data_IF_049966591448
#
_entry.id   IF_049966591448
#
_cell.length_a   1.000
_cell.length_b   1.000
_cell.length_c   1.000
_cell.angle_alpha   90.00
_cell.angle_beta   90.00
_cell.angle_gamma   90.00
#
_symmetry.space_group_name_H-M   'P 1'
#
loop_
_entity.id
_entity.type
_entity.pdbx_description
1 polymer ?
#
# COMPACT_ATOMS: atom_id res chain seq x y z
N UNK A 1 -44.01 16.64 69.70
CA UNK A 1 -45.15 18.16 70.34
C UNK A 1 -44.29 19.56 70.22
N UNK A 2 -44.38 19.89 69.16
CA UNK A 2 -44.78 21.86 68.79
C UNK A 2 -45.71 22.04 68.12
N UNK A 3 -46.36 22.77 69.07
CA UNK A 3 -47.67 23.05 68.90
C UNK A 3 -47.74 23.71 67.76
N UNK A 4 -48.72 23.86 66.93
CA UNK A 4 -49.18 24.55 65.75
C UNK A 4 -49.82 25.90 65.94
N UNK A 5 -49.37 26.62 65.78
CA UNK A 5 -49.86 28.20 66.15
C UNK A 5 -50.29 29.09 64.67
N UNK A 6 -51.32 29.96 64.64
CA UNK A 6 -51.56 30.54 63.18
C UNK A 6 -50.69 31.35 62.65
N UNK A 7 -49.37 31.65 63.13
CA UNK A 7 -48.78 33.02 63.19
C UNK A 7 -47.50 31.80 61.69
N UNK A 8 -47.54 30.65 61.55
CA UNK A 8 -46.62 30.08 60.39
C UNK A 8 -46.74 30.26 58.48
N UNK A 9 -47.62 31.17 58.28
CA UNK A 9 -48.28 30.35 56.69
C UNK A 9 -47.71 31.71 56.34
N UNK A 10 -46.83 32.25 56.26
CA UNK A 10 -45.71 33.68 55.39
C UNK A 10 -45.04 32.90 53.94
N UNK A 11 -44.89 31.72 54.30
CA UNK A 11 -44.08 31.14 53.38
C UNK A 11 -44.31 29.82 52.94
N UNK A 12 -45.45 29.48 52.30
CA UNK A 12 -45.93 28.37 51.37
C UNK A 12 -45.14 28.34 50.02
N UNK A 13 -44.02 27.47 49.83
CA UNK A 13 -43.83 27.15 48.42
C UNK A 13 -43.13 25.87 47.96
N UNK A 14 -43.80 25.02 48.49
CA UNK A 14 -43.69 23.81 48.28
C UNK A 14 -44.60 22.92 48.75
N UNK A 15 -44.82 21.73 47.53
CA UNK A 15 -46.02 20.71 47.82
C UNK A 15 -46.09 19.70 48.40
N UNK A 16 -45.54 19.70 49.77
CA UNK A 16 -45.12 18.74 51.00
C UNK A 16 -45.83 19.40 51.68
N UNK A 17 -46.19 20.99 51.60
CA UNK A 17 -46.79 21.96 52.51
C UNK A 17 -48.14 22.21 52.50
N UNK A 18 -48.83 21.85 51.43
CA UNK A 18 -50.13 21.72 51.18
C UNK A 18 -50.81 20.35 51.70
N UNK A 19 -49.87 19.35 51.91
CA UNK A 19 -50.41 18.00 52.31
C UNK A 19 -50.46 17.90 53.57
N UNK A 20 -49.65 18.53 54.14
CA UNK A 20 -50.00 18.76 55.70
C UNK A 20 -51.01 19.70 56.51
N UNK A 21 -51.22 20.80 55.73
CA UNK A 21 -52.08 21.56 55.78
C UNK A 21 -53.75 20.59 55.36
N UNK A 22 -53.39 19.70 54.65
CA UNK A 22 -54.80 19.20 54.42
C UNK A 22 -55.00 18.17 55.32
N UNK A 23 -54.02 17.29 55.68
CA UNK A 23 -54.15 16.21 56.84
C UNK A 23 -54.62 17.15 58.76
N UNK A 24 -54.36 18.52 58.32
CA UNK A 24 -54.72 19.14 59.52
C UNK A 24 -56.56 19.44 59.80
N UNK A 25 -56.35 19.96 58.52
CA UNK A 25 -58.22 20.37 57.88
C UNK A 25 -59.32 19.28 57.98
N UNK A 26 -58.50 17.90 57.80
CA UNK A 26 -59.42 16.67 57.71
C UNK A 26 -59.22 15.76 58.82
N UNK A 27 -59.05 16.26 60.26
CA UNK A 27 -58.79 16.08 61.52
C UNK A 27 -58.30 14.69 61.34
N UNK A 28 -57.09 14.07 60.47
CA UNK A 28 -56.39 12.65 61.25
C UNK A 28 -55.35 13.06 62.34
N UNK A 29 -55.96 13.67 63.57
CA UNK A 29 -54.43 13.71 64.81
C UNK A 29 -54.75 11.86 65.29
N UNK A 30 -53.53 11.33 65.29
CA UNK A 30 -53.30 10.06 65.96
C UNK A 30 -53.31 10.49 67.47
N UNK A 31 -53.88 9.28 67.71
CA UNK A 31 -54.33 9.65 69.52
C UNK A 31 -53.00 9.19 70.38
N UNK A 32 -52.70 9.92 71.96
CA UNK A 32 -51.78 10.11 72.08
C UNK A 32 -51.45 8.41 72.78
N UNK A 33 -50.03 8.16 73.12
CA UNK A 33 -49.57 6.86 73.69
C UNK A 33 -49.61 6.86 74.80
N UNK A 34 -50.02 5.83 75.89
CA UNK A 34 -49.79 5.76 77.29
C UNK A 34 -48.67 5.13 77.57
N UNK A 35 -47.74 5.59 78.76
CA UNK A 35 -46.93 5.73 79.98
C UNK A 35 -46.10 3.91 80.10
N UNK A 36 -45.01 4.01 80.27
CA UNK A 36 -44.26 3.17 79.98
C UNK A 36 -44.30 2.08 81.63
N UNK A 37 -44.49 0.55 81.75
CA UNK A 37 -43.94 -0.45 82.79
C UNK A 37 -42.57 -0.57 83.14
N UNK A 38 -42.06 -0.73 83.87
CA UNK A 38 -40.85 -1.48 83.88
C UNK A 38 -40.38 -2.97 84.12
N UNK A 39 -39.35 -3.23 82.78
CA UNK A 39 -38.40 -4.26 82.66
C UNK A 39 -38.37 -5.33 83.61
N UNK A 40 -38.18 -6.47 82.92
CA UNK A 40 -37.18 -7.55 83.48
C UNK A 40 -35.84 -7.73 82.60
N UNK A 41 -34.77 -8.18 83.52
CA UNK A 41 -33.13 -8.38 82.81
C UNK A 41 -32.74 -9.13 81.36
N UNK A 42 -31.59 -8.13 81.25
CA UNK A 42 -31.74 -9.20 79.60
C UNK A 42 -30.74 -10.23 80.27
N UNK A 43 -31.06 -11.43 79.38
CA UNK A 43 -30.71 -12.74 79.00
C UNK A 43 -28.81 -12.57 78.66
N UNK A 44 -28.01 -13.45 78.36
CA UNK A 44 -26.78 -12.75 78.00
C UNK A 44 -26.74 -13.41 76.71
N UNK A 45 -25.76 -12.28 75.78
CA UNK A 45 -25.61 -12.46 74.79
C UNK A 45 -25.00 -13.67 74.00
N UNK A 46 -25.15 -14.24 72.82
CA UNK A 46 -24.53 -14.98 72.22
C UNK A 46 -22.88 -14.85 71.40
N UNK A 47 -22.17 -15.42 71.79
CA UNK A 47 -20.56 -14.73 71.43
C UNK A 47 -20.92 -14.85 69.58
N UNK A 48 -20.37 -13.59 69.18
CA UNK A 48 -20.21 -13.29 67.60
C UNK A 48 -19.18 -14.57 67.00
N UNK A 49 -19.80 -14.79 65.80
CA UNK A 49 -19.03 -15.97 65.13
C UNK A 49 -17.93 -15.14 64.40
N UNK A 50 -16.91 -15.67 63.44
CA UNK A 50 -15.50 -15.10 63.31
C UNK A 50 -16.02 -14.74 61.88
N UNK A 51 -15.48 -13.19 61.71
CA UNK A 51 -15.87 -12.98 60.31
C UNK A 51 -14.67 -13.82 58.94
N UNK A 52 -15.52 -13.69 58.26
CA UNK A 52 -14.63 -14.46 57.26
C UNK A 52 -13.58 -13.72 56.78
N UNK A 53 -12.48 -13.99 56.47
CA UNK A 53 -11.19 -13.01 56.07
C UNK A 53 -11.26 -12.68 54.57
N UNK A 54 -11.16 -11.30 53.86
CA UNK A 54 -11.20 -10.77 52.68
C UNK A 54 -10.23 -11.59 51.97
N UNK A 55 -11.46 -11.71 50.60
CA UNK A 55 -10.23 -12.38 49.50
C UNK A 55 -9.44 -11.33 49.08
N UNK A 56 -8.43 -12.20 48.50
CA UNK A 56 -6.98 -10.89 48.27
C UNK A 56 -8.05 -10.04 46.70
N UNK A 57 -7.71 -9.49 46.45
CA UNK A 57 -7.92 -8.49 45.24
C UNK A 57 -7.18 -9.27 44.12
N UNK A 58 -7.72 -9.32 42.63
CA UNK A 58 -6.92 -9.79 41.82
C UNK A 58 -5.83 -8.84 40.90
N UNK A 59 -4.30 -9.16 41.45
CA UNK A 59 -3.54 -8.53 40.31
C UNK A 59 -3.45 -7.90 39.29
N UNK A 60 -3.26 -6.76 38.94
CA UNK A 60 -3.81 -6.32 37.68
C UNK A 60 -3.02 -7.23 36.24
N UNK A 61 -3.85 -8.14 35.37
CA UNK A 61 -2.67 -8.58 34.17
C UNK A 61 -1.80 -7.59 33.85
N UNK A 62 -0.40 -8.13 33.58
CA UNK A 62 0.25 -7.17 33.14
C UNK A 62 -0.43 -7.01 31.34
N UNK A 63 -0.18 -5.36 30.84
CA UNK A 63 -0.54 -4.94 29.58
C UNK A 63 0.54 -5.74 28.64
N UNK A 64 -0.18 -6.35 27.53
CA UNK A 64 1.16 -7.09 26.41
C UNK A 64 1.66 -5.79 25.46
N UNK A 65 2.97 -5.89 25.71
CA UNK A 65 3.68 -4.82 24.56
C UNK A 65 2.89 -4.14 23.53
N UNK A 66 2.91 -2.97 23.71
CA UNK A 66 1.92 -2.49 21.65
C UNK A 66 3.06 -3.13 21.07
N UNK A 67 2.52 -3.78 19.45
CA UNK A 67 3.44 -4.06 18.44
C UNK A 67 3.99 -3.27 18.06
N UNK A 68 5.13 -3.27 17.22
CA UNK A 68 6.12 -2.55 16.80
C UNK A 68 5.34 -2.03 15.73
N UNK A 69 4.96 -1.27 14.72
CA UNK A 69 4.70 -0.92 13.80
C UNK A 69 5.24 -2.21 12.78
N UNK A 70 4.82 -2.66 12.21
CA UNK A 70 5.49 -3.47 11.35
C UNK A 70 5.88 -2.61 9.52
N UNK A 71 6.87 -2.29 9.19
CA UNK A 71 7.27 -1.74 7.75
C UNK A 71 6.26 -1.80 7.02
N UNK A 72 5.05 -1.23 6.52
CA UNK A 72 4.20 -1.10 5.10
C UNK A 72 4.75 -1.40 4.01
N UNK A 73 4.34 -2.03 3.17
CA UNK A 73 5.23 -1.66 1.69
C UNK A 73 4.37 -0.58 1.37
N UNK A 74 4.86 0.50 0.68
CA UNK A 74 3.59 1.76 0.05
C UNK A 74 4.74 2.51 -0.04
N UNK A 75 3.91 3.71 -0.20
CA UNK A 75 4.70 5.12 -0.67
C UNK A 75 4.38 6.06 0.63
N UNK A 76 5.13 7.12 1.28
CA UNK A 76 4.83 7.79 2.62
C UNK A 76 6.14 9.02 2.39
N UNK A 77 5.53 10.29 2.21
CA UNK A 77 6.03 11.25 2.44
C UNK A 77 7.45 11.49 1.35
N UNK A 78 7.44 10.81 -0.17
CA UNK A 78 8.11 10.74 -1.03
C UNK A 78 9.12 9.56 -0.99
N UNK A 79 8.84 9.09 0.08
CA UNK A 79 10.07 7.53 0.56
C UNK A 79 8.93 6.40 -0.23
N UNK A 80 9.90 5.33 -0.87
CA UNK A 80 8.84 4.23 -1.02
C UNK A 80 9.72 3.34 0.08
N UNK A 81 8.66 2.24 0.71
CA UNK A 81 9.06 0.87 0.91
C UNK A 81 8.60 -0.07 -0.16
N UNK A 82 9.77 -1.05 0.13
CA UNK A 82 9.23 -2.37 -0.92
C UNK A 82 10.30 -3.36 -0.19
N UNK A 83 9.95 -4.79 -0.78
CA UNK A 83 11.14 -5.90 -1.07
C UNK A 83 12.33 -6.00 -1.67
N UNK A 84 13.75 -5.70 -1.97
CA UNK A 84 14.34 -5.86 -2.88
C UNK A 84 14.33 -7.30 -3.48
N UNK A 85 15.09 -7.27 -4.48
CA UNK A 85 15.73 -8.64 -5.31
C UNK A 85 15.93 -9.48 -4.27
N UNK A 86 16.66 -9.09 -3.42
CA UNK A 86 17.58 -10.28 -2.36
C UNK A 86 16.44 -10.49 -1.39
N UNK A 87 15.10 -10.36 -1.27
CA UNK A 87 14.19 -10.36 -0.19
C UNK A 87 13.73 -9.25 0.74
N UNK A 88 15.00 -8.45 0.78
CA UNK A 88 15.57 -7.67 2.11
C UNK A 88 14.04 -6.12 1.78
N UNK A 89 13.44 -5.59 2.56
CA UNK A 89 12.57 -4.43 3.12
C UNK A 89 13.35 -3.36 3.30
N UNK A 90 13.49 -3.20 1.96
CA UNK A 90 14.30 -0.86 1.85
C UNK A 90 13.03 -0.28 1.80
N UNK A 91 13.54 0.96 1.92
CA UNK A 91 12.94 2.13 2.04
C UNK A 91 14.45 3.56 1.10
N UNK A 92 13.84 4.00 0.40
CA UNK A 92 14.22 5.05 -0.29
C UNK A 92 13.44 6.06 -0.73
N UNK A 93 14.52 7.16 -1.12
CA UNK A 93 13.47 8.40 -1.68
C UNK A 93 13.67 8.76 -2.68
N UNK A 94 11.86 8.49 -3.14
CA UNK A 94 11.78 9.28 -4.81
C UNK A 94 12.47 10.43 -5.39
N UNK A 95 13.20 11.41 -5.08
CA UNK A 95 13.75 12.24 -5.63
C UNK A 95 15.46 12.14 -5.39
N UNK A 96 15.82 11.06 -5.29
CA UNK A 96 17.30 10.23 -5.26
C UNK A 96 17.15 9.31 -6.01
N UNK A 97 16.27 9.27 -7.00
CA UNK A 97 16.04 8.04 -8.37
C UNK A 97 17.13 8.87 -9.62
N UNK A 98 16.87 8.28 -10.60
CA UNK A 98 17.36 8.65 -11.78
C UNK A 98 18.90 9.66 -11.82
N UNK A 99 19.39 9.91 -10.79
CA UNK A 99 20.77 10.76 -11.09
C UNK A 99 21.52 9.62 -12.03
N UNK A 100 22.79 10.87 -12.45
CA UNK A 100 23.45 10.76 -13.48
C UNK A 100 24.79 8.96 -13.31
N UNK A 101 24.38 8.23 -13.77
CA UNK A 101 25.44 7.57 -13.97
C UNK A 101 26.30 7.14 -14.88
N UNK A 102 27.86 7.23 -14.32
CA UNK A 102 29.12 7.58 -15.20
C UNK A 102 29.44 5.97 -16.11
N UNK A 103 29.77 6.33 -17.48
CA UNK A 103 29.97 5.05 -17.95
C UNK A 103 31.36 4.62 -17.99
N UNK A 104 31.56 3.92 -17.50
CA UNK A 104 32.74 2.73 -17.76
C UNK A 104 32.54 2.28 -19.28
N UNK A 105 33.65 2.23 -19.71
CA UNK A 105 33.81 1.28 -21.00
C UNK A 105 33.88 0.05 -21.03
N UNK A 106 33.38 -0.98 -21.60
CA UNK A 106 33.48 -2.11 -21.54
C UNK A 106 32.14 -2.94 -20.97
N UNK A 107 31.16 -3.36 -21.53
CA UNK A 107 29.92 -3.67 -21.39
C UNK A 107 30.21 -4.69 -19.75
N UNK A 108 29.64 -3.59 -19.24
CA UNK A 108 29.60 -4.08 -17.54
C UNK A 108 28.49 -4.04 -16.68
N UNK A 109 27.78 -4.78 -16.37
CA UNK A 109 26.28 -5.10 -15.85
C UNK A 109 26.49 -4.69 -14.36
N UNK A 110 28.05 -4.45 -13.53
CA UNK A 110 27.93 -4.40 -12.60
C UNK A 110 28.31 -2.48 -12.48
N UNK A 111 27.93 -1.73 -13.30
CA UNK A 111 27.55 -0.55 -13.48
C UNK A 111 26.47 0.04 -12.75
N UNK A 112 25.11 -1.22 -12.81
CA UNK A 112 24.60 -1.13 -12.22
C UNK A 112 24.31 -1.45 -10.58
N UNK A 113 25.55 -1.75 -10.15
CA UNK A 113 25.67 -2.68 -9.10
C UNK A 113 24.75 -1.94 -7.47
N UNK A 114 25.59 -0.68 -7.87
CA UNK A 114 24.96 0.12 -6.79
C UNK A 114 23.73 1.19 -6.82
N UNK A 115 22.76 0.51 -8.01
CA UNK A 115 21.60 1.33 -8.49
C UNK A 115 20.54 0.10 -7.62
N UNK A 116 19.27 1.22 -7.31
CA UNK A 116 18.58 0.69 -6.11
C UNK A 116 17.55 -0.80 -7.50
N UNK A 117 16.47 -1.47 -7.11
CA UNK A 117 15.56 -1.86 -7.92
C UNK A 117 14.66 -1.28 -8.36
N UNK A 118 14.36 -0.17 -7.86
CA UNK A 118 13.32 0.98 -7.85
C UNK A 118 13.66 1.26 -9.00
N UNK A 119 15.22 1.78 -8.89
CA UNK A 119 15.74 2.81 -9.90
C UNK A 119 16.36 2.23 -11.28
N UNK A 120 16.55 0.94 -11.38
CA UNK A 120 17.07 0.31 -12.40
C UNK A 120 15.49 0.11 -13.62
N UNK A 121 14.25 -0.35 -12.36
CA UNK A 121 13.50 -0.62 -13.11
C UNK A 121 12.63 0.24 -13.75
N UNK A 122 12.36 1.32 -13.15
CA UNK A 122 12.19 3.42 -13.34
C UNK A 122 13.07 3.83 -15.00
N UNK A 123 13.90 3.66 -14.64
CA UNK A 123 14.83 4.34 -15.71
C UNK A 123 14.96 2.57 -16.89
N UNK A 124 14.65 1.51 -16.87
CA UNK A 124 14.47 0.52 -18.23
C UNK A 124 12.85 0.61 -18.55
N UNK A 125 12.03 1.03 -17.96
CA UNK A 125 10.74 1.74 -18.74
C UNK A 125 10.62 3.23 -19.07
N UNK A 126 11.20 4.03 -18.37
CA UNK A 126 11.33 5.24 -19.53
C UNK A 126 12.44 4.83 -20.58
N UNK A 127 13.59 4.17 -20.73
CA UNK A 127 14.45 3.94 -21.58
C UNK A 127 14.11 3.40 -22.66
N UNK A 128 13.20 2.89 -22.41
CA UNK A 128 12.50 1.40 -23.81
C UNK A 128 11.01 2.73 -24.26
N UNK A 129 10.43 3.74 -23.64
CA UNK A 129 9.65 4.46 -23.98
C UNK A 129 9.66 5.75 -23.58
N UNK A 130 10.08 6.60 -24.25
CA UNK A 130 10.14 7.78 -23.40
C UNK A 130 9.21 8.88 -23.70
N UNK A 131 7.96 8.41 -24.22
CA UNK A 131 6.38 9.41 -24.56
C UNK A 131 6.12 9.82 -23.34
N UNK A 132 5.42 8.93 -22.24
CA UNK A 132 5.74 9.51 -20.97
C UNK A 132 3.88 10.29 -21.53
N UNK A 133 3.57 10.33 -22.60
CA UNK A 133 1.93 10.40 -22.62
C UNK A 133 1.50 9.41 -22.34
N UNK A 134 -0.22 9.91 -22.60
CA UNK A 134 -1.46 8.95 -22.41
C UNK A 134 -1.64 7.92 -23.84
N UNK A 135 -0.61 6.89 -24.00
CA UNK A 135 -0.15 6.71 -25.03
C UNK A 135 -0.18 4.95 -24.84
N UNK A 136 0.02 4.73 -23.63
CA UNK A 136 0.03 3.19 -22.81
C UNK A 136 1.69 2.79 -23.33
N UNK A 137 2.16 3.78 -23.64
CA UNK A 137 3.80 2.72 -24.60
C UNK A 137 4.48 2.34 -22.72
N UNK A 138 4.61 3.34 -22.16
CA UNK A 138 5.58 2.49 -21.14
C UNK A 138 4.20 1.60 -19.82
N UNK A 139 3.68 1.66 -19.70
CA UNK A 139 2.53 0.87 -19.66
C UNK A 139 2.50 -0.46 -19.79
N UNK A 140 2.71 -1.12 -21.26
CA UNK A 140 3.42 -1.69 -22.20
C UNK A 140 4.78 -2.87 -22.04
N UNK A 141 5.38 -1.30 -21.95
CA UNK A 141 7.14 -1.98 -21.32
C UNK A 141 7.05 -2.94 -19.99
N UNK A 142 6.04 -1.88 -19.26
CA UNK A 142 5.99 -2.65 -17.73
C UNK A 142 5.30 -3.86 -17.59
N UNK A 143 3.97 -3.98 -18.68
CA UNK A 143 3.39 -5.22 -18.50
C UNK A 143 4.48 -6.36 -19.20
N UNK A 144 5.09 -6.09 -20.25
CA UNK A 144 6.22 -7.15 -20.69
C UNK A 144 6.89 -7.65 -19.32
N UNK A 145 7.78 -6.42 -18.53
CA UNK A 145 9.02 -7.11 -17.72
C UNK A 145 8.13 -8.02 -16.64
N UNK A 146 6.38 -7.83 -16.26
CA UNK A 146 5.76 -8.36 -15.53
C UNK A 146 5.26 -9.96 -15.96
N UNK A 147 4.99 -9.90 -17.28
CA UNK A 147 4.69 -10.66 -17.91
C UNK A 147 5.68 -11.90 -18.18
N UNK A 148 7.11 -11.48 -18.07
CA UNK A 148 8.21 -12.26 -18.36
C UNK A 148 8.62 -12.60 -17.13
N UNK A 149 8.21 -12.29 -15.57
CA UNK A 149 8.68 -12.68 -14.37
C UNK A 149 7.85 -13.75 -14.38
N UNK A 150 6.22 -13.37 -14.67
CA UNK A 150 5.59 -14.36 -14.02
C UNK A 150 5.13 -16.01 -15.17
N UNK A 151 6.00 -15.53 -16.13
CA UNK A 151 6.45 -17.01 -17.32
C UNK A 151 7.76 -17.89 -16.75
N UNK A 152 8.86 -17.05 -16.52
CA UNK A 152 9.43 -17.79 -16.26
C UNK A 152 10.56 -17.60 -14.83
N UNK A 153 9.47 -17.55 -13.80
CA UNK A 153 9.43 -17.74 -12.65
C UNK A 153 10.67 -17.98 -12.10
N UNK A 154 11.32 -19.67 -12.70
CA UNK A 154 12.38 -20.10 -11.87
C UNK A 154 13.67 -19.54 -12.84
N UNK A 155 13.78 -18.69 -14.05
CA UNK A 155 14.52 -18.26 -14.93
C UNK A 155 15.07 -16.79 -14.07
N UNK A 156 14.05 -16.09 -14.31
CA UNK A 156 13.69 -14.63 -13.44
C UNK A 156 13.38 -14.81 -11.72
N UNK A 157 14.27 -14.67 -10.94
CA UNK A 157 13.85 -14.56 -9.49
C UNK A 157 13.40 -13.20 -8.98
N UNK A 158 13.44 -12.26 -9.98
CA UNK A 158 13.22 -11.02 -9.47
C UNK A 158 12.93 -9.75 -10.79
N UNK A 159 12.17 -8.72 -10.73
CA UNK A 159 11.97 -7.94 -11.72
C UNK A 159 13.38 -7.28 -12.03
N UNK A 160 14.82 -6.99 -11.20
CA UNK A 160 15.78 -6.90 -11.56
C UNK A 160 16.42 -7.99 -12.14
N UNK A 161 16.30 -9.16 -12.20
CA UNK A 161 16.83 -10.26 -12.73
C UNK A 161 15.93 -10.69 -14.41
N UNK A 162 14.86 -9.91 -14.37
CA UNK A 162 13.86 -9.50 -15.79
C UNK A 162 15.05 -8.45 -16.44
N UNK A 163 15.07 -7.30 -16.34
CA UNK A 163 15.35 -5.75 -16.61
C UNK A 163 17.21 -5.66 -16.56
N UNK A 164 18.12 -6.65 -15.87
CA UNK A 164 19.46 -7.13 -16.07
C UNK A 164 19.37 -8.32 -16.81
N UNK A 165 18.66 -9.31 -17.75
CA UNK A 165 18.70 -10.11 -18.70
C UNK A 165 19.63 -9.70 -19.46
N UNK A 166 20.34 -10.37 -20.27
CA UNK A 166 21.51 -10.43 -21.38
C UNK A 166 20.63 -10.10 -22.88
N UNK A 167 20.92 -9.20 -23.51
CA UNK A 167 19.34 -8.60 -24.97
C UNK A 167 18.23 -8.26 -24.47
N UNK A 168 17.55 -8.37 -22.85
CA UNK A 168 16.05 -8.27 -22.56
C UNK A 168 15.97 -7.44 -23.26
N UNK A 169 16.41 -5.85 -22.54
CA UNK A 169 16.43 -4.39 -23.08
C UNK A 169 17.57 -4.05 -23.25
N UNK A 170 17.77 -3.16 -24.29
CA UNK A 170 19.00 -2.25 -25.03
C UNK A 170 19.07 -1.18 -24.36
N UNK A 171 18.58 -0.94 -23.16
CA UNK A 171 18.66 0.71 -21.84
C UNK A 171 19.66 0.16 -21.04
N UNK A 172 19.33 -1.17 -20.30
CA UNK A 172 20.46 -1.67 -19.70
C UNK A 172 21.83 -2.53 -19.94
N UNK A 173 21.86 -2.60 -21.16
CA UNK A 173 22.91 -3.54 -22.30
C UNK A 173 22.44 -3.37 -23.44
N UNK A 174 22.39 -2.17 -24.15
CA UNK A 174 22.22 -2.11 -25.56
C UNK A 174 23.25 -0.93 -25.78
N UNK A 175 23.32 -0.30 -27.14
CA UNK A 175 23.98 0.98 -27.83
C UNK A 175 23.98 2.10 -27.36
N UNK A 176 25.12 2.98 -27.43
CA UNK A 176 25.50 4.04 -26.81
C UNK A 176 24.34 4.92 -26.35
N UNK A 177 23.26 5.07 -27.17
CA UNK A 177 22.14 6.39 -27.01
C UNK A 177 21.40 6.22 -26.33
N UNK A 178 20.12 4.65 -26.20
CA UNK A 178 18.83 4.14 -25.75
C UNK A 178 19.77 4.02 -23.98
N UNK A 179 21.30 3.55 -23.97
CA UNK A 179 21.79 3.71 -22.50
C UNK A 179 22.14 4.80 -22.01
N UNK A 180 21.97 6.06 -23.11
CA UNK A 180 22.67 7.92 -21.82
C UNK A 180 21.32 8.06 -21.52
N UNK A 181 20.08 7.69 -22.05
CA UNK A 181 18.47 7.92 -21.79
C UNK A 181 18.39 7.08 -20.45
N UNK A 182 18.94 5.82 -20.04
CA UNK A 182 18.87 4.76 -18.82
C UNK A 182 19.63 5.96 -17.87
N UNK A 183 20.75 6.17 -18.35
CA UNK A 183 22.04 6.89 -17.09
C UNK A 183 21.87 8.24 -17.04
N UNK A 184 20.83 8.89 -17.58
CA UNK A 184 20.38 10.21 -17.22
C UNK A 184 19.21 10.51 -16.89
N UNK A 185 18.24 9.58 -16.86
CA UNK A 185 16.92 9.70 -16.43
C UNK A 185 16.02 10.09 -15.95
N UNK A 186 16.65 11.30 -14.82
CA UNK A 186 16.23 11.84 -13.52
C UNK A 186 16.80 13.41 -13.80
N UNK A 187 17.59 13.44 -14.85
CA UNK A 187 18.31 14.86 -14.97
C UNK A 187 17.74 15.41 -16.44
N UNK A 188 16.72 15.22 -16.86
CA UNK A 188 15.93 15.43 -17.95
C UNK A 188 14.94 16.77 -17.50
N UNK A 189 15.10 18.03 -18.15
CA UNK A 189 14.42 19.03 -17.95
C UNK A 189 13.54 19.63 -18.67
N UNK A 190 13.27 19.06 -19.82
CA UNK A 190 12.38 18.97 -21.09
C UNK A 190 11.10 18.84 -20.16
N UNK A 191 10.27 19.24 -20.39
CA UNK A 191 8.76 18.97 -19.71
C UNK A 191 8.05 17.85 -20.28
N UNK A 192 8.47 17.06 -21.22
CA UNK A 192 7.88 16.06 -22.15
C UNK A 192 8.21 15.07 -21.43
N UNK A 193 9.87 14.83 -20.89
CA UNK A 193 11.10 14.11 -20.77
C UNK A 193 11.40 13.60 -19.09
N UNK A 194 11.01 14.99 -18.21
CA UNK A 194 10.64 14.81 -17.20
C UNK A 194 9.23 14.08 -16.70
N UNK A 195 7.64 14.23 -17.14
CA UNK A 195 6.92 14.32 -16.90
C UNK A 195 6.90 12.05 -17.51
N UNK A 196 7.61 11.80 -18.43
CA UNK A 196 8.19 10.49 -19.06
C UNK A 196 8.79 9.84 -17.60
N UNK A 197 10.16 10.57 -16.88
CA UNK A 197 10.46 9.90 -15.89
C UNK A 197 9.65 9.69 -14.87
N UNK A 198 9.07 10.36 -14.62
CA UNK A 198 8.11 10.88 -13.29
C UNK A 198 7.16 9.63 -13.20
N UNK A 199 6.11 9.40 -14.79
CA UNK A 199 5.30 8.47 -14.89
C UNK A 199 6.35 6.77 -14.89
N UNK A 200 7.14 6.99 -15.58
CA UNK A 200 8.29 5.37 -15.30
C UNK A 200 8.32 5.17 -13.43
N UNK A 201 8.78 6.22 -12.85
CA UNK A 201 9.08 5.95 -11.63
C UNK A 201 8.22 5.09 -10.68
N UNK A 202 6.75 6.16 -11.10
CA UNK A 202 5.62 6.04 -10.58
C UNK A 202 4.97 4.61 -11.06
N UNK A 203 5.19 3.67 -12.25
CA UNK A 203 4.41 2.41 -12.52
C UNK A 203 5.87 1.50 -12.06
N UNK A 204 7.04 1.73 -11.72
CA UNK A 204 8.01 0.66 -11.19
C UNK A 204 7.70 0.79 -9.38
N UNK A 205 7.39 2.32 -8.79
CA UNK A 205 7.07 1.74 -7.69
C UNK A 205 5.67 0.69 -7.58
N UNK A 206 4.72 0.94 -8.44
CA UNK A 206 3.36 0.36 -8.07
C UNK A 206 4.07 -1.27 -8.66
N UNK A 207 4.72 -1.89 -9.50
CA UNK A 207 5.30 -2.64 -9.57
C UNK A 207 5.48 -3.25 -8.47
N UNK A 208 6.61 -2.89 -7.63
CA UNK A 208 7.61 -3.12 -6.15
C UNK A 208 6.87 -3.11 -4.83
N UNK A 209 5.72 -2.17 -4.94
CA UNK A 209 4.77 -2.30 -4.29
C UNK A 209 3.34 -3.38 -4.50
N UNK A 210 3.55 -3.61 -5.38
CA UNK A 210 2.55 -5.30 -5.34
C UNK A 210 1.62 -4.35 -6.07
N UNK A 211 1.34 -3.19 -6.24
CA UNK A 211 -0.44 -2.37 -6.76
C UNK A 211 -0.27 -2.76 -8.53
N UNK A 212 -0.01 -3.79 -9.00
CA UNK A 212 -0.25 -3.72 -10.24
C UNK A 212 -1.34 -3.43 -11.43
N UNK A 213 -2.49 -3.55 -10.03
CA UNK A 213 -3.71 -3.38 -10.61
C UNK A 213 -4.01 -1.89 -11.10
N UNK A 214 -3.23 -1.11 -10.71
CA UNK A 214 -2.95 0.33 -10.90
C UNK A 214 -2.06 1.07 -11.99
N UNK A 215 -1.63 -0.47 -12.75
CA UNK A 215 -1.24 -0.34 -13.88
C UNK A 215 -1.91 -0.87 -15.29
N UNK A 216 -2.61 0.01 -16.24
CA UNK A 216 -3.38 -0.35 -17.02
C UNK A 216 -2.65 -1.53 -18.14
N UNK A 217 -3.39 -2.75 -18.12
CA UNK A 217 -2.69 -3.83 -19.20
C UNK A 217 -3.58 -3.97 -20.77
N UNK A 218 -2.50 -2.89 -21.73
CA UNK A 218 -3.22 -2.88 -23.02
C UNK A 218 -2.42 -4.11 -23.52
N UNK A 219 -1.49 -5.16 -23.14
CA UNK A 219 -0.64 -6.14 -24.34
C UNK A 219 -1.35 -7.30 -23.72
N UNK A 220 -2.00 -7.61 -22.41
CA UNK A 220 -2.47 -8.32 -22.02
C UNK A 220 -1.35 -9.50 -21.59
N UNK A 221 -0.84 -10.72 -22.03
CA UNK A 221 0.19 -11.73 -21.54
C UNK A 221 1.35 -11.24 -22.48
N UNK A 222 1.33 -10.28 -23.23
CA UNK A 222 2.52 -10.25 -24.44
C UNK A 222 3.81 -10.19 -23.79
N UNK A 223 4.92 -10.97 -24.17
CA UNK A 223 6.48 -10.87 -23.73
C UNK A 223 7.35 -10.21 -24.44
N UNK A 224 7.63 -10.15 -25.65
CA UNK A 224 8.08 -9.53 -26.39
C UNK A 224 7.78 -8.08 -27.17
N UNK A 225 8.21 -7.28 -27.53
CA UNK A 225 8.21 -6.03 -28.19
C UNK A 225 9.70 -5.72 -28.74
N UNK A 226 9.39 -4.96 -30.14
CA UNK A 226 10.30 -4.39 -30.40
C UNK A 226 9.89 -2.52 -31.47
N UNK A 227 10.72 -1.94 -31.90
CA UNK A 227 10.12 -0.72 -32.15
C UNK A 227 9.87 -0.53 -33.48
N UNK A 228 8.86 -0.02 -33.92
CA UNK A 228 7.98 -0.26 -34.73
C UNK A 228 8.97 -0.12 -36.63
N UNK A 229 10.25 0.60 -36.12
CA UNK A 229 10.79 0.65 -37.79
C UNK A 229 11.21 -1.24 -37.50
N UNK A 230 11.23 -1.86 -36.56
CA UNK A 230 11.58 -3.31 -37.38
C UNK A 230 10.58 -4.00 -38.05
N UNK A 231 9.80 -3.54 -37.78
CA UNK A 231 8.44 -4.49 -39.01
C UNK A 231 8.17 -3.62 -40.38
N UNK A 232 9.03 -2.35 -40.34
CA UNK A 232 9.45 -2.26 -42.15
C UNK A 232 10.06 -3.15 -42.92
N UNK A 233 9.25 -3.56 -44.30
CA UNK A 233 10.15 -4.51 -45.16
C UNK A 233 11.32 -4.50 -45.57
N UNK A 234 11.80 -3.39 -45.29
CA UNK A 234 13.22 -2.66 -46.33
C UNK A 234 13.95 -2.99 -44.70
N UNK A 235 13.87 -3.31 -43.81
CA UNK A 235 14.51 -3.33 -42.46
C UNK A 235 15.44 -4.89 -42.66
N UNK A 236 15.19 -5.46 -43.48
CA UNK A 236 15.79 -7.09 -43.57
C UNK A 236 15.33 -7.66 -42.53
N UNK A 237 14.43 -7.38 -41.54
CA UNK A 237 13.91 -7.63 -40.01
C UNK A 237 12.42 -8.89 -40.33
N UNK A 238 12.11 -8.01 -40.59
CA UNK A 238 10.58 -8.91 -41.08
C UNK A 238 10.08 -8.95 -42.12
N UNK A 239 9.31 -9.64 -42.37
CA UNK A 239 8.36 -10.25 -43.40
C UNK A 239 7.41 -10.88 -43.19
N UNK A 240 6.17 -10.43 -44.42
CA UNK A 240 5.00 -11.46 -44.72
C UNK A 240 5.51 -12.98 -45.30
N UNK A 241 5.03 -13.83 -45.14
CA UNK A 241 5.06 -15.39 -45.62
C UNK A 241 3.76 -15.77 -45.62
N UNK A 242 3.04 -15.75 -46.50
CA UNK A 242 1.62 -16.67 -46.82
C UNK A 242 0.98 -15.87 -45.44
N UNK A 243 0.74 -14.91 -45.83
CA UNK A 243 0.29 -13.98 -44.37
C UNK A 243 0.49 -14.12 -43.11
N UNK A 244 1.33 -15.09 -42.91
CA UNK A 244 2.20 -14.92 -41.31
C UNK A 244 3.41 -14.06 -41.21
N UNK A 245 3.26 -13.01 -40.18
CA UNK A 245 3.79 -12.25 -39.79
C UNK A 245 5.23 -12.92 -38.83
N UNK A 246 6.51 -12.49 -39.27
CA UNK A 246 7.94 -12.95 -38.97
C UNK A 246 9.04 -11.76 -39.04
N UNK A 247 9.85 -12.58 -37.47
CA UNK A 247 10.96 -11.66 -37.32
C UNK A 247 12.36 -12.45 -37.16
N UNK A 248 13.33 -11.86 -37.88
CA UNK A 248 14.79 -12.24 -38.05
C UNK A 248 15.19 -11.98 -36.51
N UNK A 249 15.24 -13.17 -35.50
CA UNK A 249 16.23 -13.05 -34.98
C UNK A 249 16.69 -14.24 -34.25
N UNK A 250 18.04 -14.42 -33.36
CA UNK A 250 19.00 -15.57 -33.37
C UNK A 250 19.46 -16.37 -34.62
N UNK A 251 19.45 -15.86 -35.56
CA UNK A 251 20.27 -16.31 -36.63
C UNK A 251 19.21 -17.15 -37.58
N UNK A 252 17.67 -17.20 -37.34
CA UNK A 252 16.42 -17.69 -37.97
C UNK A 252 15.22 -16.83 -37.90
N UNK A 253 14.14 -17.03 -39.06
CA UNK A 253 12.99 -16.92 -38.81
C UNK A 253 12.05 -17.04 -37.79
N UNK A 254 11.68 -16.08 -37.34
CA UNK A 254 10.65 -16.87 -36.13
C UNK A 254 9.21 -16.45 -36.33
N UNK A 255 8.10 -16.66 -36.40
CA UNK A 255 6.72 -16.52 -36.66
C UNK A 255 6.22 -16.14 -35.09
N UNK A 256 5.56 -14.59 -35.76
CA UNK A 256 4.60 -14.02 -34.72
C UNK A 256 3.30 -13.61 -34.79
N UNK A 257 2.43 -13.56 -34.08
CA UNK A 257 1.51 -13.14 -33.55
C UNK A 257 0.80 -12.43 -32.61
N UNK A 258 -0.67 -11.58 -32.99
CA UNK A 258 -1.47 -10.89 -32.03
C UNK A 258 -0.15 -9.59 -31.57
N UNK A 259 0.11 -8.95 -33.14
CA UNK A 259 1.07 -7.97 -32.43
C UNK A 259 0.02 -6.75 -32.17
N UNK A 260 0.08 -5.90 -31.40
CA UNK A 260 -0.34 -4.41 -31.01
C UNK A 260 0.67 -2.97 -31.23
N UNK A 261 0.05 -2.10 -31.37
CA UNK A 261 1.20 -1.17 -31.21
C UNK A 261 0.89 -0.25 -30.00
N UNK A 262 1.67 0.29 -29.52
CA UNK A 262 1.56 1.53 -28.49
C UNK A 262 2.86 2.52 -28.48
N UNK A 263 2.93 3.37 -28.74
CA UNK A 263 4.14 4.68 -29.03
C UNK A 263 4.73 3.84 -30.01
N UNK A 264 5.72 4.57 -29.82
CA UNK A 264 7.13 3.28 -30.79
C UNK A 264 7.33 2.03 -31.34
N UNK A 265 6.43 1.47 -30.08
CA UNK A 265 6.44 -0.23 -29.91
C UNK A 265 5.79 -0.85 -30.39
N UNK A 266 5.87 -2.28 -31.27
CA UNK A 266 4.64 -3.00 -31.47
C UNK A 266 5.50 -4.58 -30.51
N UNK A 267 4.08 -5.06 -29.47
CA UNK A 267 3.94 -5.83 -28.83
C UNK A 267 3.19 -6.84 -29.26
N UNK A 268 3.84 -8.44 -29.12
CA UNK A 268 3.63 -9.59 -29.56
C UNK A 268 4.04 -11.19 -29.09
N UNK A 269 3.33 -11.55 -29.34
CA UNK A 269 3.73 -13.31 -28.94
C UNK A 269 4.32 -13.99 -30.36
N UNK A 270 5.09 -14.74 -30.06
CA UNK A 270 5.92 -16.17 -30.86
C UNK A 270 4.91 -17.20 -31.32
N UNK A 271 5.00 -17.48 -32.22
CA UNK A 271 4.02 -18.35 -32.86
C UNK A 271 3.14 -18.08 -33.89
N UNK A 272 2.44 -19.00 -34.23
CA UNK A 272 1.42 -18.93 -35.90
C UNK A 272 0.64 -18.29 -35.34
N UNK A 273 -0.24 -17.49 -36.91
CA UNK A 273 -1.43 -16.90 -36.76
C UNK A 273 -2.27 -17.89 -36.40
N UNK A 274 -3.25 -17.85 -35.61
CA UNK A 274 -4.64 -18.99 -35.15
C UNK A 274 -5.48 -18.52 -36.30
#
# INVERSE_FOLDING_TARGET
DEVFSEKSYKNINKKDDIQRLIDYLTGKQPAPTATPSPSPSPSPTPVPSPTPRPTPTPVPTPIPPTPTPVPVIGIENGYVTYKNSKGDLVTENIADLGKAVEYTDGWNVNSWDGISDLDILARTIFAECTSGLNDYGQEAVAWVIINRLTYKKEEYKSYRGVVLARGQFSTTLGDSDSTKLARNAGTYTTKTRKAAWDKAVNIAVAILTQNTDKISNPIEDRRYFRSVDVFKENSGRYRIVEGQEQLYSDGKWNNIKDVVRYSDNKFFRYGKKD
#
